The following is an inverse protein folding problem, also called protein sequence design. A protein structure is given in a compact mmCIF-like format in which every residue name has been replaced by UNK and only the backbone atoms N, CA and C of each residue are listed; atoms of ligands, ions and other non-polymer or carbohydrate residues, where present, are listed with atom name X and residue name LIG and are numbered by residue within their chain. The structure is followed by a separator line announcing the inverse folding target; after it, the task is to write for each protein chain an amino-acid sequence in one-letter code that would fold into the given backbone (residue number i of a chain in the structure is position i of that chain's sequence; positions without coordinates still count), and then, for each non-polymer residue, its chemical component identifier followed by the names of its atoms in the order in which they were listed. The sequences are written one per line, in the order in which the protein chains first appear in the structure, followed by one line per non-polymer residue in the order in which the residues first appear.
data_IF_882318719748
#
_entry.id   IF_882318719748
#
_cell.length_a   1.000
_cell.length_b   1.000
_cell.length_c   1.000
_cell.angle_alpha   90.00
_cell.angle_beta   90.00
_cell.angle_gamma   90.00
#
_symmetry.space_group_name_H-M   'P 1'
#
loop_
_entity.id
_entity.type
_entity.pdbx_description
1 polymer ?
#
# COMPACT_ATOMS: atom_id res chain seq x y z
N UNK A 1 19.37 7.46 26.40
CA UNK A 1 19.74 7.49 24.95
C UNK A 1 21.29 8.31 25.74
N UNK A 2 22.21 7.97 24.96
CA UNK A 2 23.33 8.08 25.13
C UNK A 2 24.16 9.34 24.19
N UNK A 3 24.33 10.46 24.69
CA UNK A 3 24.43 11.40 23.56
C UNK A 3 25.59 11.52 22.09
N UNK A 4 26.58 10.37 22.60
CA UNK A 4 27.43 10.37 21.68
C UNK A 4 27.13 9.88 20.32
N UNK A 5 25.76 8.82 20.49
CA UNK A 5 25.37 7.96 19.75
C UNK A 5 24.65 8.78 18.26
N UNK A 6 24.35 10.16 18.74
CA UNK A 6 23.74 10.97 17.54
C UNK A 6 24.54 11.53 17.18
N UNK A 7 25.57 11.88 17.37
CA UNK A 7 26.59 13.01 16.43
C UNK A 7 27.82 11.85 15.91
N UNK A 8 27.57 10.67 15.92
CA UNK A 8 28.31 9.51 15.54
C UNK A 8 27.68 9.27 13.98
N UNK A 9 26.43 9.14 13.92
CA UNK A 9 25.38 9.15 13.02
C UNK A 9 25.24 9.98 12.16
N UNK A 10 25.35 11.76 12.75
CA UNK A 10 25.80 12.43 11.74
C UNK A 10 27.20 13.15 10.92
N UNK A 11 27.91 12.39 11.84
CA UNK A 11 29.45 12.25 11.17
C UNK A 11 29.46 11.21 10.05
N UNK A 12 28.60 9.88 9.98
CA UNK A 12 28.97 9.11 9.50
C UNK A 12 27.98 9.41 7.74
N UNK A 13 26.74 9.97 8.75
CA UNK A 13 25.93 10.76 6.83
C UNK A 13 26.55 11.77 6.21
N UNK A 14 27.74 12.29 6.98
CA UNK A 14 28.84 13.57 6.29
C UNK A 14 29.37 12.54 5.27
N UNK A 15 30.10 11.42 6.12
CA UNK A 15 31.40 11.08 5.34
C UNK A 15 30.71 10.14 3.96
N UNK A 16 29.14 9.65 4.48
CA UNK A 16 28.52 8.68 3.25
C UNK A 16 28.09 9.68 2.13
N UNK A 17 28.09 10.75 2.08
CA UNK A 17 28.07 12.01 1.20
C UNK A 17 29.03 11.97 0.78
N UNK A 18 30.40 12.19 0.88
CA UNK A 18 31.55 12.00 0.58
C UNK A 18 32.72 13.10 1.11
N UNK A 19 32.16 13.28 2.12
CA UNK A 19 33.18 14.58 3.05
C UNK A 19 33.96 13.39 3.70
N UNK A 20 35.37 13.69 3.74
CA UNK A 20 36.37 13.15 4.67
C UNK A 20 36.82 14.32 5.84
N UNK A 21 37.39 13.93 6.84
CA UNK A 21 37.95 14.19 7.64
C UNK A 21 39.19 14.59 7.27
N UNK A 22 39.67 15.92 7.79
CA UNK A 22 41.48 16.45 7.26
C UNK A 22 42.38 15.28 8.13
N UNK A 23 43.61 15.15 7.35
CA UNK A 23 44.08 14.22 7.20
C UNK A 23 44.83 14.67 9.29
N UNK A 24 44.76 15.92 9.80
CA UNK A 24 45.57 16.24 10.97
C UNK A 24 44.18 15.69 12.06
N UNK A 25 43.14 15.19 12.00
CA UNK A 25 42.27 14.64 12.27
C UNK A 25 42.27 13.69 12.85
N UNK A 26 42.70 12.83 11.75
CA UNK A 26 42.74 11.11 11.54
C UNK A 26 43.44 10.49 12.97
N UNK A 27 43.61 9.23 13.19
CA UNK A 27 44.22 8.98 14.05
C UNK A 27 45.32 8.47 13.34
N UNK A 28 46.66 8.87 13.84
CA UNK A 28 48.32 8.33 13.41
C UNK A 28 47.99 7.42 12.04
N UNK A 29 47.74 5.79 12.10
CA UNK A 29 47.50 5.20 11.85
C UNK A 29 47.18 5.11 10.20
N UNK A 30 45.47 6.24 10.53
CA UNK A 30 45.14 6.86 9.51
C UNK A 30 45.53 7.75 8.73
N UNK A 31 46.24 8.84 9.07
CA UNK A 31 47.10 10.34 8.67
C UNK A 31 48.45 9.48 8.08
N UNK A 32 48.77 8.57 7.99
CA UNK A 32 50.17 8.23 7.32
C UNK A 32 50.02 7.38 6.27
N UNK A 33 48.31 7.40 5.95
CA UNK A 33 47.99 6.22 4.94
C UNK A 33 46.67 6.70 3.55
N UNK A 34 47.21 8.34 3.97
CA UNK A 34 46.19 8.69 2.88
C UNK A 34 46.91 9.19 1.83
N UNK A 35 46.24 8.63 0.75
CA UNK A 35 46.69 8.42 -0.36
C UNK A 35 47.49 7.22 -1.08
N UNK A 36 47.99 6.03 -0.40
CA UNK A 36 48.73 4.47 -0.59
C UNK A 36 48.00 3.53 -0.42
N UNK A 37 46.75 3.34 0.39
CA UNK A 37 46.33 2.18 0.73
C UNK A 37 44.83 2.71 0.12
N UNK A 38 44.21 2.10 -0.83
CA UNK A 38 42.63 1.66 -0.59
C UNK A 38 42.15 0.76 0.59
N UNK A 39 41.44 1.52 1.54
CA UNK A 39 40.98 0.85 2.39
C UNK A 39 40.27 -0.20 2.24
N UNK A 40 39.86 -1.38 2.72
CA UNK A 40 38.93 -2.71 2.22
C UNK A 40 37.23 -1.71 2.36
N UNK A 41 36.32 -2.54 1.25
CA UNK A 41 35.27 -2.47 1.51
C UNK A 41 34.52 -2.85 2.25
N UNK A 42 33.59 -2.15 3.61
CA UNK A 42 33.04 -2.51 4.46
C UNK A 42 32.28 -3.72 4.20
N UNK A 43 31.88 -4.49 5.33
CA UNK A 43 31.03 -5.97 4.82
C UNK A 43 29.78 -5.27 4.78
N UNK A 44 29.15 -3.48 5.35
CA UNK A 44 27.65 -2.75 4.84
C UNK A 44 27.94 -2.34 3.31
N UNK A 45 28.85 -1.97 2.56
CA UNK A 45 28.93 -1.61 1.76
C UNK A 45 28.96 -2.82 0.93
N UNK A 46 29.38 -3.62 1.27
CA UNK A 46 29.42 -5.06 -0.07
C UNK A 46 28.23 -5.74 0.30
N UNK A 47 27.28 -5.40 1.24
CA UNK A 47 26.25 -5.92 1.17
C UNK A 47 25.07 -5.31 0.61
N UNK A 48 25.45 -3.84 0.82
CA UNK A 48 24.55 -2.80 0.03
C UNK A 48 24.63 -2.99 -1.90
N UNK A 49 25.88 -3.45 -2.19
CA UNK A 49 26.08 -3.44 -3.32
C UNK A 49 25.32 -4.63 -3.98
N UNK A 50 25.81 -5.98 -3.21
CA UNK A 50 24.78 -6.92 -3.56
C UNK A 50 23.09 -7.17 -3.61
N UNK A 51 22.62 -6.09 -2.68
CA UNK A 51 21.25 -5.75 -2.45
C UNK A 51 20.76 -5.11 -3.63
N UNK A 52 21.87 -3.86 -4.01
CA UNK A 52 21.50 -3.34 -5.09
C UNK A 52 21.57 -4.18 -6.42
N UNK A 53 22.77 -4.80 -7.03
CA UNK A 53 22.86 -5.35 -7.74
C UNK A 53 21.28 -6.67 -8.03
N UNK A 54 21.34 -7.28 -6.66
CA UNK A 54 19.96 -8.31 -7.06
C UNK A 54 18.64 -7.90 -7.37
N UNK A 55 18.41 -6.52 -6.65
CA UNK A 55 17.22 -5.93 -6.92
C UNK A 55 17.44 -5.11 -8.79
N UNK A 56 18.05 -4.57 -9.02
CA UNK A 56 18.48 -4.80 -10.56
C UNK A 56 18.07 -5.72 -11.22
N UNK A 57 18.73 -6.98 -11.23
CA UNK A 57 18.68 -8.00 -12.14
C UNK A 57 17.14 -8.87 -11.55
N UNK A 58 16.35 -8.48 -10.65
CA UNK A 58 15.16 -8.95 -10.39
C UNK A 58 14.21 -8.11 -11.23
N UNK A 59 14.49 -6.90 -10.96
CA UNK A 59 13.53 -5.99 -11.88
C UNK A 59 13.44 -6.19 -13.30
N UNK A 60 14.76 -6.31 -13.59
CA UNK A 60 14.74 -6.43 -14.99
C UNK A 60 13.77 -8.27 -15.75
N UNK A 61 14.35 -9.00 -14.84
CA UNK A 61 13.88 -10.84 -15.00
C UNK A 61 12.18 -10.63 -15.01
N UNK A 62 11.68 -9.70 -13.82
CA UNK A 62 9.80 -9.64 -13.61
C UNK A 62 9.47 -8.67 -14.76
N UNK A 63 10.23 -7.51 -15.46
CA UNK A 63 9.47 -6.95 -16.37
C UNK A 63 9.53 -7.62 -18.01
N UNK A 64 10.36 -8.46 -18.17
CA UNK A 64 10.11 -10.06 -19.08
C UNK A 64 9.26 -11.38 -18.65
N UNK A 65 8.72 -11.06 -17.41
CA UNK A 65 7.88 -12.67 -17.08
C UNK A 65 6.61 -12.28 -18.00
N UNK A 66 5.99 -12.84 -18.53
CA UNK A 66 4.29 -12.59 -18.83
C UNK A 66 3.69 -13.04 -17.74
N UNK A 67 4.00 -13.01 -16.78
CA UNK A 67 3.36 -13.42 -15.54
C UNK A 67 3.10 -12.15 -14.48
N UNK A 68 4.09 -11.29 -14.82
CA UNK A 68 4.09 -9.73 -14.05
C UNK A 68 3.83 -8.61 -15.45
N UNK A 69 2.52 -8.62 -15.05
CA UNK A 69 2.49 -8.03 -16.41
C UNK A 69 2.50 -6.37 -15.54
N UNK A 70 3.11 -5.13 -16.55
CA UNK A 70 3.84 -4.31 -16.37
C UNK A 70 2.76 -3.13 -15.18
N UNK A 71 3.45 -2.46 -14.76
CA UNK A 71 2.60 -2.06 -13.25
C UNK A 71 1.66 -1.14 -13.75
N UNK A 72 0.06 -1.66 -14.15
CA UNK A 72 -0.98 -0.56 -14.29
C UNK A 72 -1.14 0.86 -13.22
N UNK A 73 -1.30 1.87 -14.67
CA UNK A 73 -1.22 3.18 -14.27
C UNK A 73 -2.66 3.13 -13.05
N UNK A 74 -3.44 2.28 -13.33
CA UNK A 74 -4.86 2.02 -12.14
C UNK A 74 -4.16 1.37 -10.87
N UNK A 75 -3.15 1.26 -10.31
CA UNK A 75 -2.70 0.60 -8.73
C UNK A 75 -3.24 1.51 -8.21
N UNK A 76 -4.35 0.52 -7.10
CA UNK A 76 -5.39 1.53 -6.09
C UNK A 76 -4.42 0.98 -5.18
N UNK A 77 -3.10 0.58 -4.96
CA UNK A 77 -2.19 0.09 -3.86
C UNK A 77 -0.81 1.27 -3.88
N UNK A 78 -0.95 2.18 -2.51
CA UNK A 78 -0.17 3.21 -3.14
C UNK A 78 1.56 2.95 -2.82
N UNK A 79 1.51 2.36 -1.50
CA UNK A 79 2.81 1.30 -1.07
C UNK A 79 2.17 0.28 0.27
N UNK A 80 2.98 -0.79 0.23
CA UNK A 80 2.41 -1.93 1.34
C UNK A 80 2.42 -1.05 3.06
N UNK A 81 3.10 -0.30 3.08
CA UNK A 81 3.22 0.65 4.23
C UNK A 81 2.31 1.97 4.42
N UNK A 82 1.97 2.39 3.56
CA UNK A 82 0.98 3.17 3.38
C UNK A 82 -0.25 2.46 3.87
N UNK A 83 -0.63 1.09 3.87
CA UNK A 83 -2.40 0.51 3.65
C UNK A 83 -1.24 -0.37 5.29
N UNK A 84 -0.47 -0.60 5.35
CA UNK A 84 -0.15 -0.87 7.03
C UNK A 84 -0.35 0.00 7.94
N UNK A 85 -0.54 1.72 7.64
CA UNK A 85 -0.89 2.66 8.47
C UNK A 85 -2.35 2.75 8.35
N UNK A 86 -2.61 3.03 7.48
CA UNK A 86 -3.94 2.92 7.26
C UNK A 86 -4.78 2.04 7.79
N UNK A 87 -4.51 0.77 8.36
CA UNK A 87 -5.30 -0.61 8.83
C UNK A 87 -5.11 -0.94 10.28
N UNK A 88 -3.60 -0.11 10.60
CA UNK A 88 -3.68 -0.15 11.86
C UNK A 88 -4.10 -0.45 13.26
N UNK A 89 -5.10 0.71 13.22
CA UNK A 89 -6.52 0.52 14.32
C UNK A 89 -7.50 -0.49 13.61
N UNK A 90 -7.99 -1.30 12.51
CA UNK A 90 -8.84 -1.54 12.28
C UNK A 90 -8.65 -3.22 12.81
N UNK A 91 -9.99 -3.68 13.27
CA UNK A 91 -9.96 -4.70 12.98
C UNK A 91 -9.86 -5.83 12.08
N UNK A 92 -9.15 -7.30 12.18
CA UNK A 92 -8.81 -7.94 10.80
C UNK A 92 -9.86 -8.38 10.00
N UNK A 93 -10.77 -8.32 10.12
CA UNK A 93 -11.65 -8.42 8.95
C UNK A 93 -11.95 -7.22 8.28
N UNK A 94 -11.57 -5.99 8.51
CA UNK A 94 -11.65 -4.92 7.57
C UNK A 94 -10.86 -4.60 6.86
N UNK A 95 -9.69 -4.95 7.87
CA UNK A 95 -8.29 -4.97 7.17
C UNK A 95 -8.45 -5.52 5.57
N UNK A 96 -8.68 -7.07 5.76
CA UNK A 96 -8.89 -7.99 5.03
C UNK A 96 -9.61 -7.39 3.71
N UNK A 97 -11.12 -7.63 4.01
CA UNK A 97 -12.07 -6.32 3.01
C UNK A 97 -11.57 -5.13 2.25
N UNK A 98 -10.96 -4.42 3.22
CA UNK A 98 -10.34 -3.61 2.42
C UNK A 98 -8.96 -3.52 1.87
N UNK A 99 -8.17 -4.87 1.84
CA UNK A 99 -7.24 -5.20 0.82
C UNK A 99 -7.88 -6.00 -0.51
N UNK A 100 -8.84 -6.57 -0.16
CA UNK A 100 -9.44 -7.47 -1.25
C UNK A 100 -10.26 -6.44 -1.75
N UNK A 101 -10.73 -5.30 -1.47
CA UNK A 101 -11.48 -4.16 -2.60
C UNK A 101 -10.26 -3.25 -3.29
N UNK A 102 -9.23 -3.36 -2.62
CA UNK A 102 -7.99 -2.46 -3.25
C UNK A 102 -7.43 -2.80 -4.31
N UNK A 103 -7.23 -4.74 -3.93
CA UNK A 103 -6.59 -6.04 -4.98
C UNK A 103 -7.48 -5.99 -6.27
N UNK A 104 -9.20 -5.88 -6.28
CA UNK A 104 -9.72 -6.19 -7.01
C UNK A 104 -10.20 -7.80 -6.28
N UNK A 105 -9.96 -8.36 -5.52
CA UNK A 105 -10.33 -9.91 -5.11
C UNK A 105 -11.08 -9.90 -4.21
N UNK A 106 -12.05 -9.15 -3.85
CA UNK A 106 -13.59 -9.09 -3.11
C UNK A 106 -14.45 -9.88 -3.72
N UNK A 107 -15.16 -10.47 -3.05
CA UNK A 107 -16.20 -11.50 -4.01
C UNK A 107 -16.74 -10.86 -4.41
N UNK A 108 -17.09 -10.37 -5.61
CA UNK A 108 -17.79 -9.98 -6.62
C UNK A 108 -17.64 -10.93 -7.67
N UNK A 109 -19.16 -10.90 -8.42
CA UNK A 109 -19.25 -11.50 -9.49
C UNK A 109 -17.89 -11.58 -10.31
N UNK A 110 -17.30 -10.46 -10.86
CA UNK A 110 -16.56 -10.06 -11.90
C UNK A 110 -15.31 -11.09 -11.65
N UNK A 111 -14.70 -10.90 -9.97
CA UNK A 111 -13.80 -11.31 -9.53
C UNK A 111 -14.14 -13.36 -9.43
N UNK A 112 -15.12 -13.63 -8.64
CA UNK A 112 -15.72 -14.43 -8.96
C UNK A 112 -16.20 -15.74 -10.19
N UNK A 113 -16.21 -14.73 -11.23
CA UNK A 113 -16.10 -15.37 -12.30
C UNK A 113 -14.34 -15.60 -12.67
N UNK A 114 -14.12 -14.75 -12.79
CA UNK A 114 -12.55 -14.73 -13.26
C UNK A 114 -11.73 -16.23 -12.80
N UNK A 115 -12.26 -16.36 -10.71
CA UNK A 115 -11.73 -17.89 -10.60
C UNK A 115 -12.81 -18.80 -10.33
N UNK A 116 -13.67 -19.26 -11.64
CA UNK A 116 -14.77 -19.78 -11.69
C UNK A 116 -15.08 -20.32 -10.69
N UNK A 117 -15.73 -19.47 -9.72
CA UNK A 117 -16.60 -19.94 -8.67
C UNK A 117 -18.70 -19.55 -8.94
N UNK A 118 -18.51 -18.45 -10.10
CA UNK A 118 -19.59 -18.17 -10.21
C UNK A 118 -19.77 -17.93 -11.97
N UNK A 119 -21.10 -18.15 -12.39
CA UNK A 119 -20.68 -18.84 -13.90
C UNK A 119 -21.12 -17.29 -14.45
N UNK A 120 -21.51 -15.83 -14.22
CA UNK A 120 -21.64 -14.63 -14.79
C UNK A 120 -21.35 -13.43 -14.06
N UNK A 121 -20.01 -13.21 -14.88
CA UNK A 121 -19.42 -11.42 -14.02
C UNK A 121 -20.16 -10.52 -13.77
N UNK A 122 -21.71 -10.04 -14.18
CA UNK A 122 -22.91 -9.73 -14.13
C UNK A 122 -23.36 -9.03 -12.97
N UNK A 123 -23.34 -7.90 -12.24
CA UNK A 123 -24.28 -7.50 -11.29
C UNK A 123 -25.57 -8.16 -10.62
N UNK A 124 -25.97 -9.26 -10.08
CA UNK A 124 -27.12 -9.76 -10.01
C UNK A 124 -28.12 -8.82 -9.68
N UNK A 125 -27.93 -7.31 -9.22
CA UNK A 125 -29.03 -6.13 -8.59
C UNK A 125 -29.51 -5.36 -9.39
N UNK A 126 -28.30 -4.83 -10.33
CA UNK A 126 -28.89 -4.22 -11.51
C UNK A 126 -28.78 -4.79 -12.75
N UNK A 127 -28.56 -6.22 -13.17
CA UNK A 127 -27.98 -6.99 -14.50
C UNK A 127 -27.30 -5.88 -15.32
N UNK A 128 -26.65 -4.80 -15.06
CA UNK A 128 -26.45 -3.62 -16.49
C UNK A 128 -25.01 -3.74 -16.52
N UNK A 129 -24.01 -3.87 -15.61
CA UNK A 129 -22.46 -4.27 -15.74
C UNK A 129 -21.84 -5.54 -14.93
N UNK A 130 -20.50 -5.96 -15.80
CA UNK A 130 -19.62 -6.33 -14.31
C UNK A 130 -19.53 -5.72 -13.51
N UNK A 131 -20.37 -7.25 -12.50
CA UNK A 131 -19.63 -6.05 -10.96
C UNK A 131 -18.17 -6.37 -10.72
N UNK A 132 -17.98 -5.34 -10.64
CA UNK A 132 -16.46 -4.57 -10.43
C UNK A 132 -16.67 -3.66 -8.86
N UNK A 133 -15.12 -3.86 -8.40
CA UNK A 133 -15.58 -2.96 -7.15
C UNK A 133 -15.52 -1.13 -7.47
N UNK A 134 -14.95 -0.89 -9.00
CA UNK A 134 -15.77 0.77 -9.26
C UNK A 134 -17.40 0.41 -9.65
N UNK A 135 -18.08 -0.47 -10.20
CA UNK A 135 -19.40 -0.98 -10.00
C UNK A 135 -20.06 -0.56 -8.82
N UNK A 136 -19.32 -1.63 -7.75
CA UNK A 136 -20.04 -1.79 -6.70
C UNK A 136 -20.24 -0.42 -5.99
N UNK A 137 -19.20 0.32 -5.54
CA UNK A 137 -18.97 1.49 -4.99
C UNK A 137 -19.56 2.75 -5.06
N UNK A 138 -19.68 2.95 -6.75
CA UNK A 138 -20.01 3.91 -7.25
C UNK A 138 -21.02 4.29 -8.39
N UNK A 139 -20.86 3.35 -8.99
CA UNK A 139 -21.71 3.08 -10.23
C UNK A 139 -23.42 2.43 -10.19
N UNK A 140 -23.32 1.27 -9.14
CA UNK A 140 -24.52 0.35 -8.96
C UNK A 140 -25.97 1.28 -9.06
N UNK A 141 -26.69 1.06 -9.85
CA UNK A 141 -28.31 1.99 -9.59
C UNK A 141 -28.80 1.04 -8.57
N UNK A 142 -28.84 -0.28 -8.28
CA UNK A 142 -29.52 -0.78 -7.74
C UNK A 142 -29.15 -0.56 -6.18
N UNK A 143 -27.92 0.44 -5.98
CA UNK A 143 -27.42 1.11 -4.32
C UNK A 143 -27.14 2.47 -4.95
N UNK A 144 -28.16 3.25 -5.66
CA UNK A 144 -28.14 4.51 -5.66
C UNK A 144 -28.20 5.34 -4.02
N UNK A 145 -29.19 4.78 -3.29
CA UNK A 145 -29.58 5.64 -2.05
C UNK A 145 -28.13 5.37 -1.03
N UNK A 146 -27.39 4.24 -1.10
CA UNK A 146 -26.53 4.54 -0.32
C UNK A 146 -25.17 5.05 -1.00
N UNK A 147 -24.95 5.11 -2.23
CA UNK A 147 -24.19 6.40 -3.13
C UNK A 147 -24.28 7.75 -3.09
N UNK A 148 -25.58 8.23 -2.79
CA UNK A 148 -25.76 9.47 -2.21
C UNK A 148 -25.56 9.34 -1.09
N UNK A 149 -25.81 9.09 -0.34
CA UNK A 149 -25.66 8.94 1.40
C UNK A 149 -23.96 9.17 1.28
N UNK A 150 -23.27 8.23 0.53
CA UNK A 150 -21.79 8.37 0.71
C UNK A 150 -21.17 9.34 0.05
N UNK A 151 -21.97 9.97 -0.87
CA UNK A 151 -21.38 10.76 -1.12
C UNK A 151 -21.61 12.12 -0.53
N UNK A 152 -22.81 12.57 -0.03
CA UNK A 152 -23.42 13.23 1.09
C UNK A 152 -22.20 13.79 2.15
N UNK A 153 -21.47 12.93 2.32
CA UNK A 153 -20.90 12.52 3.59
C UNK A 153 -19.30 12.94 2.92
N UNK A 154 -18.86 12.41 1.49
CA UNK A 154 -17.48 12.81 1.67
C UNK A 154 -17.20 13.58 0.24
N UNK A 155 -18.21 13.92 -0.15
CA UNK A 155 -18.55 14.82 -1.35
C UNK A 155 -17.81 14.16 -2.42
N UNK A 156 -16.82 14.97 -3.93
CA UNK A 156 -16.06 14.96 -4.68
C UNK A 156 -15.17 13.35 -4.13
N UNK A 157 -14.81 13.37 -3.07
CA UNK A 157 -14.10 12.22 -2.59
C UNK A 157 -14.70 10.60 -3.22
N UNK A 158 -16.07 10.47 -2.59
CA UNK A 158 -16.91 9.41 -2.98
C UNK A 158 -16.48 9.24 -4.38
N UNK A 159 -16.70 9.40 -5.58
CA UNK A 159 -16.59 9.48 -6.88
C UNK A 159 -15.52 8.66 -7.47
N UNK A 160 -14.04 8.56 -6.30
CA UNK A 160 -12.87 8.67 -6.74
C UNK A 160 -12.70 7.24 -5.94
N UNK A 161 -12.66 5.81 -6.76
CA UNK A 161 -12.27 4.57 -6.21
C UNK A 161 -10.83 4.62 -5.51
N UNK A 162 -9.97 5.29 -6.03
CA UNK A 162 -9.00 5.53 -5.13
C UNK A 162 -8.47 5.93 -3.93
N UNK A 163 -9.45 7.32 -3.80
CA UNK A 163 -9.53 8.06 -2.32
C UNK A 163 -10.46 7.29 -1.52
N UNK A 164 -11.18 6.55 -1.53
CA UNK A 164 -12.30 5.93 -1.60
C UNK A 164 -11.38 4.61 -0.62
N UNK A 165 -10.78 4.38 -0.98
CA UNK A 165 -10.05 2.75 -0.62
C UNK A 165 -8.55 3.66 0.16
N UNK A 166 -7.86 4.44 0.16
CA UNK A 166 -6.94 4.98 0.52
C UNK A 166 -6.81 6.09 1.83
N UNK A 167 -7.91 6.74 1.70
CA UNK A 167 -7.77 8.02 2.40
C UNK A 167 -8.65 7.75 3.60
N UNK A 168 -7.89 7.75 5.33
CA UNK A 168 -8.46 7.29 6.55
C UNK A 168 -9.79 7.97 6.68
N UNK A 169 -9.98 9.33 6.16
CA UNK A 169 -11.10 9.62 6.67
C UNK A 169 -12.86 9.10 5.99
N UNK A 170 -12.58 8.35 4.57
CA UNK A 170 -13.71 7.63 4.04
C UNK A 170 -13.83 6.12 4.22
N UNK A 171 -12.73 5.84 5.21
CA UNK A 171 -13.04 4.37 5.62
C UNK A 171 -14.33 3.99 6.48
N UNK A 172 -14.35 4.77 7.14
CA UNK A 172 -15.32 4.61 8.36
C UNK A 172 -17.25 4.41 7.33
N UNK A 173 -17.21 5.54 6.71
CA UNK A 173 -18.18 6.16 5.96
C UNK A 173 -18.29 4.67 4.34
N UNK A 174 -17.09 4.42 3.80
CA UNK A 174 -17.40 3.16 3.51
C UNK A 174 -17.78 1.55 3.88
N UNK A 175 -17.16 1.71 5.11
CA UNK A 175 -17.79 0.59 5.70
C UNK A 175 -19.22 0.52 6.29
N UNK A 176 -19.90 1.39 6.67
CA UNK A 176 -20.98 2.24 6.19
C UNK A 176 -21.98 1.52 5.04
N UNK A 177 -21.42 1.89 4.19
CA UNK A 177 -21.88 1.87 2.85
C UNK A 177 -21.93 0.76 2.27
N UNK A 178 -20.94 -0.53 3.22
CA UNK A 178 -20.99 -1.83 3.01
C UNK A 178 -21.83 -2.51 3.76
N UNK A 179 -21.95 -2.12 5.39
CA UNK A 179 -22.96 -2.84 5.89
C UNK A 179 -24.20 -2.64 5.36
N UNK A 180 -24.71 -1.66 4.92
CA UNK A 180 -26.16 -0.96 4.36
C UNK A 180 -26.55 -1.88 3.07
N UNK A 181 -25.40 -2.03 2.37
CA UNK A 181 -25.89 -2.75 1.37
C UNK A 181 -26.21 -4.33 1.68
N UNK A 182 -25.60 -5.14 2.18
CA UNK A 182 -25.82 -6.31 2.84
C UNK A 182 -24.74 -6.74 2.21
N UNK A 183 -24.29 -6.07 0.63
CA UNK A 183 -23.75 -7.95 -0.30
C UNK A 183 -22.29 -8.30 0.27
N UNK A 184 -21.95 -8.13 0.89
CA UNK A 184 -20.84 -8.59 1.32
C UNK A 184 -20.59 -9.61 2.82
N UNK A 185 -22.15 -8.95 3.12
CA UNK A 185 -22.03 -9.70 4.74
C UNK A 185 -21.95 -11.15 4.91
N UNK A 186 -22.51 -12.17 4.02
CA UNK A 186 -22.07 -13.48 3.78
C UNK A 186 -20.61 -13.89 3.96
N UNK A 187 -19.87 -13.17 3.31
CA UNK A 187 -18.23 -13.19 3.41
C UNK A 187 -17.42 -12.89 4.81
N UNK A 188 -17.73 -11.73 4.73
CA UNK A 188 -17.38 -10.72 6.17
C UNK A 188 -18.23 -10.83 7.29
N UNK A 189 -19.02 -11.53 7.47
CA UNK A 189 -20.36 -11.10 8.49
C UNK A 189 -20.57 -9.17 8.53
N UNK A 190 -21.06 -8.87 9.73
CA UNK A 190 -21.32 -7.63 9.77
C UNK A 190 -19.78 -6.65 9.98
N UNK A 191 -19.96 -5.60 9.35
CA UNK A 191 -18.86 -4.42 8.93
C UNK A 191 -19.66 -3.36 9.43
N UNK A 192 -20.47 -3.16 10.58
CA UNK A 192 -20.77 -1.64 10.93
C UNK A 192 -19.97 -1.36 11.46
N UNK A 193 -18.81 0.07 11.23
CA UNK A 193 -17.67 0.19 12.17
C UNK A 193 -18.64 1.12 13.33
N UNK A 194 -17.65 1.10 14.74
CA UNK A 194 -17.68 1.14 16.12
C UNK A 194 -18.37 2.75 15.39
N UNK A 195 -19.48 3.28 16.61
CA UNK A 195 -19.69 4.63 16.53
C UNK A 195 -19.03 5.60 16.93
N UNK A 196 -18.57 6.32 16.45
CA UNK A 196 -17.29 7.18 17.06
C UNK A 196 -17.78 8.30 18.02
N UNK A 197 -18.71 7.31 18.97
CA UNK A 197 -18.98 8.26 20.19
C UNK A 197 -18.19 7.29 21.48
N UNK A 198 -17.56 6.34 21.43
CA UNK A 198 -16.71 5.80 22.91
C UNK A 198 -15.55 6.43 22.72
N UNK A 199 -15.42 7.76 23.19
CA UNK A 199 -13.73 8.21 23.22
C UNK A 199 -14.01 9.67 23.69
#
# INVERSE_FOLDING_TARGET
MVPGNKTADEQAKLAAGGDNSEARVLPRPLEKRIGTITLPTSKSALKQQFHHKIKKETVALMTHSPRYPPPSKSRLVRTIKDFSLLVAGLQRRYSSLLFQLRTGHAPLNKYLHRITKFPNPTCQHCHLREETVHHFLIVCPSYARQCHKLQEELGPRSSQLKNLLNEQKCISPLFRFIASTCRLEQVFGDVIPPSDDDG
#
